data_IF_756866598725
#
_entry.id   IF_756866598725
#
_cell.length_a   1.000
_cell.length_b   1.000
_cell.length_c   1.000
_cell.angle_alpha   90.00
_cell.angle_beta   90.00
_cell.angle_gamma   90.00
#
_symmetry.space_group_name_H-M   'P 1'
#
loop_
_entity.id
_entity.type
_entity.pdbx_description
1 polymer ?
#
# COMPACT_ATOMS: atom_id res chain seq x y z
N UNK A 1 -16.78 -17.03 5.07
CA UNK A 1 -15.84 -15.62 5.29
C UNK A 1 -15.93 -14.58 4.43
N UNK A 2 -16.12 -13.20 4.57
CA UNK A 2 -15.43 -12.02 4.26
C UNK A 2 -13.98 -12.46 3.56
N UNK A 3 -13.84 -12.03 2.20
CA UNK A 3 -12.68 -12.10 1.87
C UNK A 3 -11.68 -10.28 2.09
N UNK A 4 -10.82 -10.81 2.06
CA UNK A 4 -9.48 -9.19 2.52
C UNK A 4 -10.39 -8.10 1.35
N UNK A 5 -10.13 -8.77 -0.09
CA UNK A 5 -11.13 -8.12 -1.32
C UNK A 5 -12.50 -7.06 -0.68
N UNK A 6 -13.62 -7.96 -0.39
CA UNK A 6 -14.94 -7.66 -0.03
C UNK A 6 -14.28 -6.54 1.60
N UNK A 7 -13.60 -7.07 2.26
CA UNK A 7 -13.32 -6.15 3.49
C UNK A 7 -12.97 -4.85 3.28
N UNK A 8 -12.13 -4.39 2.09
CA UNK A 8 -11.85 -3.11 1.90
C UNK A 8 -12.97 -2.16 1.16
N UNK A 9 -13.45 -3.13 0.35
CA UNK A 9 -14.90 -2.69 -0.68
C UNK A 9 -16.19 -2.16 0.43
N UNK A 10 -16.08 -3.07 1.64
CA UNK A 10 -16.89 -2.38 2.67
C UNK A 10 -16.37 -1.39 3.51
N UNK A 11 -15.19 -1.37 3.69
CA UNK A 11 -14.92 -0.06 4.24
C UNK A 11 -14.49 1.39 3.62
N UNK A 12 -15.47 1.29 2.11
CA UNK A 12 -14.94 2.41 0.95
C UNK A 12 -13.82 2.47 0.46
N UNK A 13 -13.00 1.42 0.56
CA UNK A 13 -11.56 1.51 0.16
C UNK A 13 -11.29 0.46 -1.26
N UNK A 14 -10.12 1.50 -2.33
CA UNK A 14 -10.12 0.56 -3.50
C UNK A 14 -8.39 0.72 -3.53
N UNK A 15 -8.03 -0.38 -3.74
CA UNK A 15 -6.36 -0.67 -4.20
C UNK A 15 -5.64 0.75 -5.41
N UNK A 16 -5.27 1.63 -5.33
CA UNK A 16 -4.73 2.82 -6.01
C UNK A 16 -4.03 2.21 -7.28
N UNK A 17 -3.84 2.68 -8.31
CA UNK A 17 -2.91 3.03 -9.32
C UNK A 17 -1.63 2.66 -8.85
N UNK A 18 -0.98 1.63 -9.28
CA UNK A 18 0.73 1.81 -8.66
C UNK A 18 1.64 2.57 -9.66
N UNK A 19 2.14 3.62 -8.89
CA UNK A 19 3.41 4.67 -9.82
C UNK A 19 4.38 3.52 -9.67
N UNK A 20 5.01 3.87 -11.20
CA UNK A 20 6.44 3.82 -11.75
C UNK A 20 7.35 3.43 -10.67
N UNK A 21 7.98 2.74 -10.99
CA UNK A 21 9.50 2.99 -9.86
C UNK A 21 9.96 4.59 -10.38
N UNK A 22 10.97 5.07 -9.38
CA UNK A 22 11.08 6.03 -9.20
C UNK A 22 13.09 5.96 -9.86
N UNK A 23 13.59 4.67 -9.64
CA UNK A 23 15.17 4.26 -10.03
C UNK A 23 14.83 3.42 -10.58
N UNK A 24 16.03 2.96 -10.74
CA UNK A 24 16.55 1.22 -10.75
C UNK A 24 16.37 0.49 -9.93
N UNK A 25 15.07 -0.32 -9.45
CA UNK A 25 15.26 -0.99 -8.15
C UNK A 25 13.69 -1.80 -8.94
N UNK A 26 13.12 -3.28 -7.86
CA UNK A 26 12.27 -3.61 -7.81
C UNK A 26 10.99 -3.61 -7.09
N UNK A 27 9.82 -2.63 -7.18
CA UNK A 27 8.86 -2.64 -6.45
C UNK A 27 8.49 -3.94 -5.43
N UNK A 28 8.56 -5.24 -6.38
CA UNK A 28 8.48 -6.99 -5.47
C UNK A 28 9.64 -7.76 -5.80
N UNK A 29 9.64 -8.34 -4.91
CA UNK A 29 10.65 -9.72 -5.03
C UNK A 29 9.97 -11.04 -4.15
N UNK A 30 10.08 -11.96 -5.25
CA UNK A 30 9.49 -12.82 -4.41
C UNK A 30 10.90 -13.83 -4.39
N UNK A 31 11.22 -14.82 -3.37
CA UNK A 31 11.77 -15.43 -2.66
C UNK A 31 10.89 -17.06 -2.04
N UNK A 32 10.78 -18.17 -2.92
CA UNK A 32 9.42 -19.18 -2.44
C UNK A 32 8.60 -18.79 -2.15
N UNK A 33 7.97 -18.58 -0.65
CA UNK A 33 6.57 -18.23 -0.56
C UNK A 33 6.51 -16.90 0.15
N UNK A 34 7.83 -16.10 0.20
CA UNK A 34 7.93 -15.04 0.66
C UNK A 34 7.89 -13.85 -0.24
N UNK A 35 7.22 -12.66 -0.23
CA UNK A 35 6.80 -11.06 -1.01
C UNK A 35 7.45 -10.05 -0.06
N UNK A 36 9.11 -9.74 -0.62
CA UNK A 36 9.84 -8.95 -0.24
C UNK A 36 9.08 -7.15 -0.99
N UNK A 37 8.25 -6.35 0.09
CA UNK A 37 7.52 -5.18 -1.25
C UNK A 37 9.14 -3.84 -0.36
N UNK A 38 8.95 -3.32 -1.68
CA UNK A 38 9.99 -2.34 -1.35
C UNK A 38 9.04 -0.76 -0.99
N UNK A 39 9.92 0.26 -0.02
CA UNK A 39 8.91 0.94 0.85
C UNK A 39 8.16 1.95 -0.13
N UNK A 40 6.77 2.06 -0.08
CA UNK A 40 5.53 2.75 -0.54
C UNK A 40 5.60 3.83 -0.19
N UNK A 41 5.45 5.56 -0.78
CA UNK A 41 5.07 6.55 -0.45
C UNK A 41 3.55 6.80 -0.14
N UNK A 42 3.45 7.35 1.03
CA UNK A 42 1.83 7.86 1.30
C UNK A 42 1.83 9.19 0.18
N UNK A 43 1.20 8.55 -0.65
CA UNK A 43 0.35 9.46 -1.86
C UNK A 43 -1.30 9.10 -1.97
N UNK A 44 -1.95 10.57 -2.57
CA UNK A 44 -3.49 10.37 -2.80
C UNK A 44 -3.52 11.50 -4.08
N UNK A 45 -5.06 11.43 -4.32
CA UNK A 45 -4.82 12.40 -5.97
C UNK A 45 -3.76 13.61 -5.86
N UNK A 46 -3.75 14.02 -5.12
CA UNK A 46 -3.28 15.22 -4.84
C UNK A 46 -1.60 15.78 -4.90
N UNK A 47 -1.15 13.80 -4.71
CA UNK A 47 0.30 13.77 -5.01
C UNK A 47 0.94 13.15 -3.64
N UNK A 48 2.26 13.26 -2.81
CA UNK A 48 2.50 12.80 -2.01
C UNK A 48 2.48 13.68 -1.05
N UNK A 49 2.04 13.13 0.63
CA UNK A 49 1.55 13.52 1.83
C UNK A 49 3.27 13.74 1.82
N UNK A 50 3.72 14.97 3.22
CA UNK A 50 4.62 15.42 3.36
C UNK A 50 4.12 16.14 4.22
N UNK A 51 5.32 15.71 5.49
CA UNK A 51 5.38 16.15 7.02
C UNK A 51 6.02 15.47 7.89
N UNK A 52 6.35 16.16 8.96
CA UNK A 52 7.07 15.57 10.27
C UNK A 52 5.88 15.22 11.19
N UNK A 53 5.39 14.19 11.99
CA UNK A 53 4.83 14.06 12.91
C UNK A 53 4.82 14.58 13.87
N UNK A 54 3.93 15.50 14.69
CA UNK A 54 3.92 16.21 16.01
C UNK A 54 5.21 17.62 15.83
N UNK A 55 5.19 18.10 14.15
CA UNK A 55 5.72 19.51 14.31
C UNK A 55 4.77 19.72 12.99
N UNK A 56 4.76 19.11 11.82
CA UNK A 56 4.08 20.01 10.51
C UNK A 56 2.96 19.30 10.04
N UNK A 57 2.73 17.80 10.74
CA UNK A 57 1.28 17.09 10.34
C UNK A 57 0.77 16.82 11.90
N UNK A 58 -0.03 16.72 12.21
CA UNK A 58 -0.92 15.99 13.21
C UNK A 58 -1.26 14.34 12.98
N UNK A 59 -1.19 13.89 14.34
CA UNK A 59 -1.79 12.21 14.19
C UNK A 59 -2.71 11.57 13.01
N UNK A 60 -4.00 12.80 13.09
CA UNK A 60 -4.70 12.25 11.70
C UNK A 60 -4.33 11.87 10.96
N UNK A 61 -3.79 13.15 10.06
CA UNK A 61 -2.81 13.57 9.38
C UNK A 61 -1.74 12.20 8.78
N UNK A 62 -1.06 12.14 9.78
CA UNK A 62 -0.18 10.53 9.69
C UNK A 62 -0.66 9.66 9.64
N UNK A 63 -1.81 9.20 10.46
CA UNK A 63 -2.74 7.71 10.24
C UNK A 63 -3.37 7.75 8.92
N UNK A 64 -3.99 8.51 8.14
CA UNK A 64 -4.00 9.23 6.84
C UNK A 64 -2.96 8.64 5.63
N UNK A 65 -1.74 9.11 6.15
CA UNK A 65 -0.76 8.92 5.01
C UNK A 65 0.02 7.40 5.19
N UNK A 66 -0.22 6.48 6.30
CA UNK A 66 -0.11 5.25 6.69
C UNK A 66 -1.36 4.18 6.30
N UNK A 67 -1.97 4.91 5.88
CA UNK A 67 -3.10 4.38 5.78
C UNK A 67 -3.03 4.05 3.80
N UNK A 68 -2.63 4.68 3.53
CA UNK A 68 -2.42 5.03 1.70
C UNK A 68 -1.00 4.99 1.53
N UNK A 69 -0.20 4.49 2.37
CA UNK A 69 0.95 3.68 2.49
C UNK A 69 0.67 1.78 2.36
N UNK A 70 -0.25 1.80 3.36
CA UNK A 70 -1.02 0.35 3.23
C UNK A 70 -1.46 0.02 1.86
N UNK A 71 -2.26 0.29 1.28
CA UNK A 71 -3.28 0.40 0.04
C UNK A 71 -2.21 0.40 -0.79
N UNK A 72 -1.42 1.08 -0.61
CA UNK A 72 -0.09 0.66 -1.88
C UNK A 72 0.65 0.02 -1.89
N UNK A 73 0.52 -1.13 -0.67
CA UNK A 73 1.36 -2.57 -0.76
C UNK A 73 0.49 -3.45 -0.82
N UNK A 74 -0.60 -3.54 -0.53
CA UNK A 74 -1.73 -4.35 -1.15
C UNK A 74 -1.81 -3.97 -2.32
N UNK A 75 -1.91 -2.93 -3.07
CA UNK A 75 -2.20 -2.76 -4.62
C UNK A 75 -0.60 -3.34 -5.43
N UNK A 76 0.38 -3.59 -4.31
CA UNK A 76 1.85 -4.18 -5.35
C UNK A 76 1.86 -5.74 -5.30
N UNK A 77 1.12 -6.03 -3.89
CA UNK A 77 0.75 -7.75 -3.62
C UNK A 77 -0.01 -8.15 -4.98
N UNK A 78 -1.18 -7.62 -5.39
CA UNK A 78 -2.24 -7.76 -6.65
C UNK A 78 -1.81 -7.63 -7.65
N UNK A 79 -1.27 -6.43 -7.90
CA UNK A 79 -1.14 -6.14 -9.31
C UNK A 79 0.64 -6.33 -9.78
N UNK A 80 1.53 -6.48 -8.90
CA UNK A 80 2.66 -6.79 -9.34
C UNK A 80 3.34 -8.00 -8.90
N UNK A 81 2.70 -8.78 -8.15
CA UNK A 81 3.12 -10.19 -7.42
C UNK A 81 2.21 -11.29 -8.10
N UNK A 82 1.06 -10.44 -8.39
CA UNK A 82 -0.31 -11.42 -9.19
C UNK A 82 -0.78 -12.49 -8.22
N UNK A 83 -0.89 -11.44 -6.24
CA UNK A 83 -1.44 -12.80 -5.32
C UNK A 83 -2.72 -12.13 -5.23
N UNK A 84 -3.83 -13.07 -4.71
CA UNK A 84 -4.98 -12.48 -4.37
C UNK A 84 -4.87 -12.75 -2.81
N UNK A 85 -5.33 -11.53 -2.00
CA UNK A 85 -5.24 -10.71 -0.88
C UNK A 85 -5.46 -12.46 0.45
N UNK A 86 -6.28 -13.33 -0.37
CA UNK A 86 -6.90 -14.18 0.61
C UNK A 86 -5.91 -15.25 0.80
N UNK A 87 -4.53 -15.20 0.05
CA UNK A 87 -3.53 -16.39 -0.05
C UNK A 87 -2.48 -15.60 0.86
N UNK A 88 -2.28 -14.45 0.95
CA UNK A 88 -1.30 -13.83 2.04
C UNK A 88 -1.55 -14.49 3.58
N UNK A 89 -0.97 -15.17 3.97
CA UNK A 89 -0.77 -15.45 5.98
C UNK A 89 -0.35 -15.07 6.82
N UNK A 90 -0.98 -14.33 7.77
CA UNK A 90 0.28 -13.59 9.09
C UNK A 90 1.43 -14.68 10.04
#
# INVERSE_FOLDING_TARGET
MITPQQRLEELGLSLPVLLAPLASYSPVMRSGDMLYISGQLSSDQNGIIKGRLGDNIDLENAQLAAKNCALSILSQIVNSANVELQDIKQ
#
